data_IF_156333904916
#
_entry.id   IF_156333904916
#
_cell.length_a   1.000
_cell.length_b   1.000
_cell.length_c   1.000
_cell.angle_alpha   90.00
_cell.angle_beta   90.00
_cell.angle_gamma   90.00
#
_symmetry.space_group_name_H-M   'P 1'
#
loop_
_entity.id
_entity.type
_entity.pdbx_description
1 polymer ?
#
# COMPACT_ATOMS: atom_id res chain seq x y z
N UNK A 1 -15.79 -29.02 -0.04
CA UNK A 1 -15.77 -27.50 0.19
C UNK A 1 -13.96 -27.50 -0.41
N UNK A 2 -14.41 -25.96 -1.61
CA UNK A 2 -12.78 -25.79 -2.06
C UNK A 2 -12.48 -24.90 -1.41
N UNK A 3 -11.09 -25.46 -0.88
CA UNK A 3 -10.30 -24.31 -0.10
C UNK A 3 -9.47 -24.14 -1.17
N UNK A 4 -10.08 -22.41 -1.50
CA UNK A 4 -8.89 -21.67 -2.41
C UNK A 4 -7.81 -21.26 -1.55
N UNK A 5 -6.35 -21.84 -1.79
CA UNK A 5 -4.89 -21.47 -1.24
C UNK A 5 -4.33 -20.08 -2.38
N UNK A 6 -4.16 -19.08 -1.69
CA UNK A 6 -3.49 -18.39 -2.98
C UNK A 6 -1.99 -18.57 -2.27
N UNK A 7 -1.00 -18.53 -2.96
CA UNK A 7 0.34 -18.47 -2.93
C UNK A 7 0.97 -16.99 -3.74
N UNK A 8 1.68 -16.44 -2.43
CA UNK A 8 2.31 -14.95 -3.05
C UNK A 8 4.00 -15.53 -3.03
N UNK A 9 4.30 -14.47 -4.37
CA UNK A 9 6.08 -14.66 -4.17
C UNK A 9 6.53 -13.31 -4.56
N UNK A 10 7.12 -13.03 -3.80
CA UNK A 10 7.67 -11.56 -4.17
C UNK A 10 9.44 -11.49 -4.04
N UNK A 11 9.23 -10.43 -4.77
CA UNK A 11 10.93 -10.10 -5.11
C UNK A 11 11.62 -10.17 -4.29
N UNK A 12 11.49 -10.00 -2.98
CA UNK A 12 12.77 -9.57 -1.50
C UNK A 12 12.09 -10.74 -1.18
N UNK A 13 11.75 -11.95 -1.80
CA UNK A 13 11.34 -13.22 -0.58
C UNK A 13 10.20 -12.85 0.48
N UNK A 14 9.92 -13.97 0.82
CA UNK A 14 8.81 -14.23 2.19
C UNK A 14 8.30 -13.42 2.79
N UNK A 15 9.45 -12.44 3.61
CA UNK A 15 9.48 -11.34 4.33
C UNK A 15 9.07 -9.70 4.33
N UNK A 16 9.01 -10.20 2.50
CA UNK A 16 8.19 -8.82 1.71
C UNK A 16 6.65 -9.40 1.42
N UNK A 17 6.70 -10.84 1.15
CA UNK A 17 5.05 -10.72 1.02
C UNK A 17 4.17 -10.77 2.46
N UNK A 18 5.12 -10.95 3.52
CA UNK A 18 4.39 -10.72 5.23
C UNK A 18 4.20 -9.33 5.30
N UNK A 19 5.58 -8.54 5.47
CA UNK A 19 4.71 -6.89 5.31
C UNK A 19 4.23 -5.84 4.30
N UNK A 20 3.70 -6.98 3.13
CA UNK A 20 2.52 -6.41 1.78
C UNK A 20 1.29 -7.37 2.27
N UNK A 21 0.94 -8.05 3.65
CA UNK A 21 -0.31 -8.53 3.45
C UNK A 21 -0.07 -7.41 4.78
N UNK A 22 0.61 -7.21 5.71
CA UNK A 22 0.75 -6.04 6.74
C UNK A 22 -0.23 -5.27 6.58
N UNK A 23 0.41 -4.56 5.34
CA UNK A 23 -0.22 -3.12 4.92
C UNK A 23 -1.24 -3.07 4.54
N UNK A 24 -1.49 -4.21 3.53
CA UNK A 24 -3.02 -4.64 3.34
C UNK A 24 -3.92 -4.69 4.42
N UNK A 25 -3.23 -5.75 5.70
CA UNK A 25 -4.59 -5.51 6.31
C UNK A 25 -4.77 -4.26 7.21
N UNK A 26 -3.71 -3.50 6.99
CA UNK A 26 -4.20 -1.88 7.75
C UNK A 26 -4.80 -1.21 6.88
N UNK A 27 -4.78 -1.30 5.68
CA UNK A 27 -5.53 -0.59 5.02
C UNK A 27 -7.25 -1.20 4.85
N UNK A 28 -7.19 -2.29 5.47
CA UNK A 28 -8.61 -2.96 5.10
C UNK A 28 -8.75 -2.79 6.66
N UNK A 29 -8.58 -2.54 7.54
CA UNK A 29 -9.29 -2.84 8.66
C UNK A 29 -9.22 -1.21 9.12
N UNK A 30 -8.16 -0.62 9.05
CA UNK A 30 -8.28 0.86 9.10
C UNK A 30 -9.14 2.02 8.24
N UNK A 31 -9.47 1.76 6.79
CA UNK A 31 -10.28 2.23 5.89
C UNK A 31 -10.03 3.68 6.05
N UNK A 32 -9.26 4.72 6.61
CA UNK A 32 -9.29 5.92 6.75
C UNK A 32 -7.81 6.33 6.46
N UNK A 33 -7.57 6.75 5.00
CA UNK A 33 -5.62 7.19 4.85
C UNK A 33 -5.32 7.67 5.33
N UNK A 34 -5.82 9.00 5.89
CA UNK A 34 -4.96 10.04 6.80
C UNK A 34 -4.34 9.00 8.54
N UNK A 35 -4.93 8.09 8.38
CA UNK A 35 -4.64 7.11 9.43
C UNK A 35 -3.66 6.45 9.07
N UNK A 36 -4.21 5.16 7.91
CA UNK A 36 -3.52 4.16 7.55
C UNK A 36 -2.15 4.56 6.39
N UNK A 37 -2.21 5.78 5.85
CA UNK A 37 -1.28 5.86 4.85
C UNK A 37 0.47 6.32 5.56
N UNK A 38 0.36 7.20 7.35
CA UNK A 38 1.70 7.46 7.61
C UNK A 38 2.19 5.74 8.21
N UNK A 39 1.03 4.87 8.45
CA UNK A 39 1.51 3.69 9.02
C UNK A 39 2.09 3.16 8.27
N UNK A 40 1.73 2.76 6.78
CA UNK A 40 2.25 2.44 5.93
C UNK A 40 3.67 2.60 5.80
N UNK A 41 4.11 4.31 5.79
CA UNK A 41 4.98 4.54 5.27
C UNK A 41 5.96 3.96 6.54
N UNK A 42 5.78 4.10 7.50
CA UNK A 42 6.42 3.32 9.18
C UNK A 42 6.90 1.96 8.52
N UNK A 43 6.25 1.19 8.05
CA UNK A 43 6.19 -0.26 7.82
C UNK A 43 7.36 -0.27 6.60
N UNK A 44 7.40 0.64 5.84
CA UNK A 44 8.48 0.19 4.57
C UNK A 44 9.92 0.49 5.54
N UNK A 45 10.61 -0.54 5.08
CA UNK A 45 11.62 -0.85 5.41
C UNK A 45 11.91 -1.41 6.86
N UNK A 46 10.98 -2.02 7.13
CA UNK A 46 10.97 -2.53 8.68
C UNK A 46 11.20 -4.19 8.32
N UNK A 47 11.91 -5.05 9.01
CA UNK A 47 12.88 -6.50 8.77
C UNK A 47 11.47 -7.35 8.55
N UNK A 48 10.46 -6.99 9.31
CA UNK A 48 9.68 -8.52 9.85
C UNK A 48 8.41 -7.92 10.55
N UNK A 49 6.90 -8.29 10.92
CA UNK A 49 6.22 -8.81 10.86
C UNK A 49 6.79 -8.00 12.77
N UNK A 50 7.05 -8.62 13.16
CA UNK A 50 7.50 -8.18 14.77
C UNK A 50 8.04 -6.62 15.14
N UNK A 51 8.81 -6.53 14.27
CA UNK A 51 9.52 -5.28 14.07
C UNK A 51 9.01 -4.05 13.48
N UNK A 52 7.62 -4.32 13.02
CA UNK A 52 6.75 -3.52 12.23
C UNK A 52 5.72 -3.48 13.50
N UNK A 53 4.89 -4.33 13.99
CA UNK A 53 4.13 -4.33 15.22
C UNK A 53 4.19 -3.36 15.87
N UNK A 54 5.78 -3.77 16.58
CA UNK A 54 6.40 -2.86 17.89
C UNK A 54 6.57 -1.40 17.39
N UNK A 55 6.87 -0.92 16.16
CA UNK A 55 7.10 0.54 15.92
C UNK A 55 6.06 1.27 15.42
N UNK A 56 5.39 0.74 14.62
CA UNK A 56 3.94 0.99 13.41
C UNK A 56 2.90 1.22 14.19
N UNK A 57 2.78 0.16 14.33
CA UNK A 57 1.22 -0.17 14.53
C UNK A 57 0.67 0.68 16.15
N UNK A 58 1.67 1.11 17.02
CA UNK A 58 1.12 1.59 18.58
C UNK A 58 -0.21 3.02 18.56
N UNK A 59 -0.14 4.10 17.36
CA UNK A 59 -1.32 4.55 17.62
C UNK A 59 -2.41 4.36 16.73
N UNK A 60 -2.77 3.00 16.19
CA UNK A 60 -3.88 2.52 15.72
C UNK A 60 -4.57 2.24 16.75
N UNK A 61 -6.48 2.64 16.80
CA UNK A 61 -7.31 2.54 17.42
C UNK A 61 -7.35 0.98 17.46
N UNK A 62 -7.47 0.44 16.10
CA UNK A 62 -7.36 -1.27 16.03
C UNK A 62 -6.18 -1.84 16.76
N UNK A 63 -6.87 -3.01 17.71
CA UNK A 63 -5.57 -3.71 18.16
C UNK A 63 -4.68 -4.54 17.20
N UNK A 64 -3.74 -3.71 18.10
CA UNK A 64 -2.39 -4.92 17.57
C UNK A 64 -2.11 -6.06 16.73
N UNK A 65 -3.05 -7.27 18.31
CA UNK A 65 -2.57 -8.26 17.88
C UNK A 65 -3.30 -8.89 16.89
N UNK A 66 -5.13 -8.14 16.49
CA UNK A 66 -6.17 -8.42 15.10
C UNK A 66 -5.03 -7.95 13.93
N UNK A 67 -4.37 -7.14 13.58
CA UNK A 67 -3.63 -6.68 12.63
C UNK A 67 -2.71 -8.07 12.07
N UNK A 68 -1.97 -8.32 13.19
CA UNK A 68 -0.87 -9.30 13.00
C UNK A 68 -1.20 -10.19 12.76
N UNK A 69 -2.62 -10.75 13.24
CA UNK A 69 -3.38 -11.94 12.59
C UNK A 69 -4.09 -11.86 11.66
N UNK A 70 -4.35 -11.10 10.91
CA UNK A 70 -4.66 -10.86 9.69
C UNK A 70 -3.55 -11.05 8.78
N UNK A 71 -2.36 -10.51 9.00
CA UNK A 71 -1.24 -10.60 8.28
C UNK A 71 -0.51 -11.66 8.06
N UNK A 72 -0.74 -12.86 9.27
CA UNK A 72 -0.07 -14.09 9.44
C UNK A 72 -1.22 -14.87 8.94
N UNK A 73 -2.43 -14.04 8.55
CA UNK A 73 -3.70 -15.75 8.23
C UNK A 73 -4.15 -15.76 7.17
N UNK A 74 -5.22 -16.37 6.76
CA UNK A 74 -5.49 -16.64 5.27
C UNK A 74 -6.41 -14.83 4.87
N UNK A 75 -6.58 -14.23 5.98
CA UNK A 75 -7.02 -13.03 5.39
C UNK A 75 -5.99 -12.15 4.72
N UNK A 76 -4.63 -11.69 5.23
CA UNK A 76 -3.99 -11.02 5.05
C UNK A 76 -3.61 -11.50 3.58
N UNK A 77 -3.27 -12.74 3.44
CA UNK A 77 -3.21 -13.58 1.97
C UNK A 77 -3.89 -13.63 0.60
N UNK A 78 -5.39 -13.21 1.33
CA UNK A 78 -6.18 -12.74 0.02
C UNK A 78 -5.95 -11.40 -0.33
N UNK A 79 -6.18 -10.71 0.43
CA UNK A 79 -5.40 -8.94 0.54
C UNK A 79 -4.47 -9.12 -0.18
N UNK A 80 -3.46 -9.50 -0.08
CA UNK A 80 -2.66 -9.65 -0.88
C UNK A 80 -2.59 -10.11 -2.57
N UNK A 81 -3.09 -11.66 -3.02
CA UNK A 81 -3.47 -11.64 -3.79
C UNK A 81 -4.24 -10.35 -4.68
N UNK A 82 -5.55 -10.30 -4.10
CA UNK A 82 -6.23 -9.16 -4.90
C UNK A 82 -5.25 -7.79 -4.81
N UNK A 83 -4.64 -7.38 -4.24
CA UNK A 83 -3.94 -6.25 -4.80
C UNK A 83 -2.65 -7.09 -6.26
N UNK A 84 -2.19 -8.00 -5.62
CA UNK A 84 -1.44 -8.62 -7.26
C UNK A 84 -2.15 -8.70 -8.19
N UNK A 85 -3.46 -9.05 -8.24
CA UNK A 85 -4.52 -9.03 -9.48
C UNK A 85 -5.06 -7.65 -9.96
N UNK A 86 -5.20 -7.23 -9.01
CA UNK A 86 -5.37 -5.28 -9.44
C UNK A 86 -4.08 -4.85 -10.29
N UNK A 87 -2.52 -4.74 -9.47
CA UNK A 87 -1.52 -4.51 -10.18
C UNK A 87 -1.58 -5.43 -11.75
N UNK A 88 -1.99 -6.30 -11.76
CA UNK A 88 -1.51 -7.20 -13.15
C UNK A 88 -2.89 -7.22 -14.20
N UNK A 89 -4.10 -6.31 -13.66
CA UNK A 89 -4.40 -5.37 -14.86
C UNK A 89 -4.48 -4.49 -15.53
N UNK A 90 -3.56 -3.63 -14.83
CA UNK A 90 -3.18 -2.35 -15.13
C UNK A 90 -2.64 -2.01 -16.35
N UNK A 91 -2.51 -1.10 -17.31
CA UNK A 91 -2.80 -0.63 -18.84
C UNK A 91 -2.16 0.52 -18.70
N UNK A 92 -0.78 0.88 -19.09
CA UNK A 92 0.08 -0.87 -19.60
C UNK A 92 0.32 -1.96 -18.54
N UNK A 93 1.14 -2.97 -19.19
CA UNK A 93 1.74 -3.97 -18.06
C UNK A 93 2.75 -3.32 -17.27
N UNK A 94 2.46 -3.60 -15.66
CA UNK A 94 3.53 -3.30 -15.03
C UNK A 94 5.13 -3.76 -15.11
N UNK A 95 5.86 -2.92 -15.80
CA UNK A 95 7.33 -2.86 -16.18
C UNK A 95 8.41 -2.37 -14.74
N UNK A 96 7.87 -1.47 -14.22
CA UNK A 96 8.78 -1.13 -12.85
C UNK A 96 7.90 -0.44 -12.34
N UNK A 97 8.41 0.02 -10.52
CA UNK A 97 8.01 0.31 -9.67
C UNK A 97 8.52 1.47 -8.88
N UNK A 98 8.25 2.83 -8.26
CA UNK A 98 7.14 2.68 -7.95
C UNK A 98 6.30 2.92 -9.07
N UNK A 99 4.89 2.54 -9.36
CA UNK A 99 3.95 2.85 -10.60
C UNK A 99 2.55 3.83 -10.20
N UNK A 100 2.74 5.03 -10.28
CA UNK A 100 2.07 5.92 -9.91
C UNK A 100 1.36 5.95 -11.12
N UNK A 101 -0.35 6.61 -10.84
CA UNK A 101 -1.39 6.98 -12.06
C UNK A 101 -1.58 8.46 -11.07
N UNK A 102 -2.17 9.31 -12.15
CA UNK A 102 -3.22 10.08 -11.64
C UNK A 102 -4.21 10.55 -12.47
N UNK A 103 -5.19 10.52 -12.30
CA UNK A 103 -7.09 9.78 -13.39
C UNK A 103 -6.52 9.08 -14.39
N UNK A 104 -6.59 8.02 -13.45
CA UNK A 104 -6.25 6.61 -14.37
C UNK A 104 -5.08 6.78 -15.36
N UNK A 105 -4.83 7.45 -15.16
CA UNK A 105 -3.07 7.68 -16.38
C UNK A 105 -2.00 7.10 -15.57
N UNK A 106 -1.07 6.62 -15.90
CA UNK A 106 0.34 6.24 -15.71
C UNK A 106 1.29 7.85 -16.07
N UNK A 107 1.70 8.37 -15.24
CA UNK A 107 2.70 9.47 -14.84
C UNK A 107 4.02 9.08 -14.25
N UNK A 108 4.88 9.31 -15.38
CA UNK A 108 6.76 9.13 -14.64
C UNK A 108 6.92 10.22 -13.99
N UNK A 109 6.61 11.26 -14.57
CA UNK A 109 6.85 12.84 -13.78
C UNK A 109 6.45 12.77 -12.04
N UNK A 110 5.82 11.78 -11.82
CA UNK A 110 4.72 12.46 -10.82
C UNK A 110 6.05 11.27 -9.74
N UNK A 111 6.53 10.16 -10.26
CA UNK A 111 7.80 9.71 -9.39
C UNK A 111 9.03 10.54 -8.93
N UNK A 112 9.39 11.60 -9.74
CA UNK A 112 10.33 12.52 -9.29
C UNK A 112 9.77 14.09 -8.89
N UNK A 113 8.59 14.20 -8.81
CA UNK A 113 7.76 15.62 -8.62
C UNK A 113 6.00 15.21 -8.23
N UNK A 114 5.78 14.43 -7.48
CA UNK A 114 4.36 13.78 -7.27
C UNK A 114 3.76 15.34 -7.29
N UNK A 115 3.98 16.29 -6.03
CA UNK A 115 3.35 17.27 -5.58
C UNK A 115 2.92 18.38 -6.93
N UNK A 116 3.99 18.69 -8.05
CA UNK A 116 3.71 19.37 -9.49
C UNK A 116 2.64 18.94 -9.99
N UNK A 117 2.89 17.13 -10.34
CA UNK A 117 1.89 16.85 -11.11
C UNK A 117 0.62 16.16 -10.82
N UNK A 118 0.35 16.55 -9.47
CA UNK A 118 -0.72 16.11 -9.03
C UNK A 118 -1.48 17.85 -9.06
N UNK A 119 -0.68 18.91 -8.66
CA UNK A 119 -1.12 20.13 -8.73
C UNK A 119 -1.06 20.31 -10.18
N UNK A 120 -1.06 20.06 -11.05
CA UNK A 120 -1.51 20.27 -12.70
C UNK A 120 -2.86 19.19 -13.02
N UNK A 121 -3.28 18.70 -12.47
CA UNK A 121 -4.34 17.71 -12.91
C UNK A 121 -5.34 17.87 -12.20
N UNK A 122 -5.32 18.53 -10.88
CA UNK A 122 -6.44 19.33 -10.38
C UNK A 122 -7.80 20.72 -11.11
N UNK A 123 -9.05 20.51 -11.10
CA UNK A 123 -9.44 21.15 -11.72
C UNK A 123 -10.83 21.26 -10.53
N UNK A 124 -11.03 22.93 -9.76
CA UNK A 124 -9.94 23.61 -9.55
C UNK A 124 -8.83 23.90 -8.56
N UNK A 125 -8.22 24.13 -8.99
CA UNK A 125 -6.46 24.04 -8.52
C UNK A 125 -6.89 25.01 -6.68
N UNK A 126 -6.53 23.93 -6.45
CA UNK A 126 -6.40 24.45 -4.64
C UNK A 126 -5.08 25.38 -4.31
N UNK A 127 -5.24 26.09 -3.02
CA UNK A 127 -4.42 26.86 -2.70
C UNK A 127 -3.20 26.27 -2.55
N UNK A 128 -3.03 25.20 -1.89
CA UNK A 128 -1.84 24.81 -1.76
C UNK A 128 -0.82 24.25 -2.97
N UNK A 129 -1.32 24.61 -4.03
CA UNK A 129 -1.12 24.15 -5.23
C UNK A 129 -0.38 25.39 -5.92
N UNK A 130 -0.94 26.65 -5.56
CA UNK A 130 -0.97 28.07 -5.66
C UNK A 130 0.63 28.49 -6.13
N UNK A 131 1.13 28.11 -4.71
CA UNK A 131 3.12 28.76 -4.87
C UNK A 131 3.89 28.00 -5.28
N UNK A 132 3.22 26.66 -6.41
CA UNK A 132 4.45 26.03 -6.88
C UNK A 132 4.44 26.43 -8.92
N UNK A 133 3.48 27.43 -9.12
CA UNK A 133 3.52 27.92 -10.59
C UNK A 133 4.28 29.13 -10.52
#
# INVERSE_FOLDING_TARGET
MITYYFNCECQHGPLECELNQLMNCVIDMVKNPHQYVPVISCIQGKRDLHSAGLKCLSKLLVPIKSILLCAEGKKGRRLLAKAGIETKSLQPPLYFIPWIMINEARSSDAFYDLKKNLCDALDPIPDQCKEQQ
#
